data_IF_891465700090
#
_entry.id   IF_891465700090
#
_cell.length_a   1.000
_cell.length_b   1.000
_cell.length_c   1.000
_cell.angle_alpha   90.00
_cell.angle_beta   90.00
_cell.angle_gamma   90.00
#
_symmetry.space_group_name_H-M   'P 1'
#
loop_
_entity.id
_entity.type
_entity.pdbx_description
1 polymer ?
#
# COMPACT_ATOMS: atom_id res chain seq x y z
N UNK A 1 -41.58 151.80 -58.52
CA UNK A 1 -40.57 151.92 -57.74
C UNK A 1 -41.84 151.93 -56.31
N UNK A 2 -42.37 150.66 -56.46
CA UNK A 2 -43.09 150.10 -55.01
C UNK A 2 -43.33 148.94 -54.50
N UNK A 3 -42.61 147.69 -55.29
CA UNK A 3 -42.93 146.21 -55.08
C UNK A 3 -41.17 146.09 -53.69
N UNK A 4 -40.59 147.01 -53.91
CA UNK A 4 -39.24 146.19 -53.23
C UNK A 4 -38.98 147.20 -51.48
N UNK A 5 -39.89 148.13 -51.19
CA UNK A 5 -40.21 148.67 -49.97
C UNK A 5 -41.17 147.69 -49.01
N UNK A 6 -42.02 146.64 -49.81
CA UNK A 6 -42.37 145.96 -49.07
C UNK A 6 -41.84 145.04 -48.77
N UNK A 7 -40.98 144.26 -49.43
CA UNK A 7 -39.69 142.95 -48.95
C UNK A 7 -38.94 143.39 -47.93
N UNK A 8 -38.72 144.58 -48.04
CA UNK A 8 -37.65 144.96 -46.28
C UNK A 8 -38.61 145.33 -45.27
N UNK A 9 -39.81 145.18 -45.38
CA UNK A 9 -40.31 145.57 -44.15
C UNK A 9 -40.98 143.95 -43.75
N UNK A 10 -41.36 143.32 -44.19
CA UNK A 10 -41.38 141.89 -44.26
C UNK A 10 -40.23 140.66 -43.92
N UNK A 11 -39.26 140.93 -44.25
CA UNK A 11 -37.68 140.32 -43.92
C UNK A 11 -37.58 140.09 -42.34
N UNK A 12 -37.63 141.03 -41.23
CA UNK A 12 -37.71 140.94 -39.92
C UNK A 12 -38.60 140.31 -39.37
N UNK A 13 -39.54 139.97 -40.11
CA UNK A 13 -40.68 139.25 -39.09
C UNK A 13 -40.78 137.64 -39.71
N UNK A 14 -40.49 137.34 -40.75
CA UNK A 14 -40.59 135.98 -41.28
C UNK A 14 -39.21 135.24 -40.98
N UNK A 15 -37.96 135.95 -41.01
CA UNK A 15 -36.84 135.02 -40.56
C UNK A 15 -36.86 134.74 -39.15
N UNK A 16 -37.15 135.62 -38.03
CA UNK A 16 -37.24 135.33 -36.67
C UNK A 16 -38.21 133.73 -36.75
N UNK A 17 -39.26 133.95 -37.09
CA UNK A 17 -40.31 133.03 -37.26
C UNK A 17 -40.09 131.72 -38.11
N UNK A 18 -39.41 131.61 -39.06
CA UNK A 18 -38.45 130.69 -39.59
C UNK A 18 -37.87 130.12 -38.58
N UNK A 19 -36.63 130.59 -38.32
CA UNK A 19 -35.75 129.99 -37.07
C UNK A 19 -36.16 129.53 -35.86
N UNK A 20 -37.89 129.91 -35.51
CA UNK A 20 -38.42 129.27 -34.22
C UNK A 20 -39.15 128.07 -34.68
N UNK A 21 -39.71 128.26 -36.03
CA UNK A 21 -40.37 126.91 -36.61
C UNK A 21 -39.23 125.57 -36.65
N UNK A 22 -37.98 126.09 -37.16
CA UNK A 22 -37.23 125.44 -37.15
C UNK A 22 -36.08 124.64 -36.08
N UNK A 23 -36.14 125.81 -35.41
CA UNK A 23 -35.42 125.54 -33.96
C UNK A 23 -36.76 124.43 -32.66
N UNK A 24 -37.96 124.76 -32.96
CA UNK A 24 -38.71 124.16 -32.95
C UNK A 24 -38.92 123.01 -33.44
N UNK A 25 -39.17 122.69 -34.43
CA UNK A 25 -39.18 121.05 -35.17
C UNK A 25 -38.28 120.38 -34.63
N UNK A 26 -36.49 121.21 -34.32
CA UNK A 26 -35.63 120.48 -34.27
C UNK A 26 -35.75 120.20 -32.66
N UNK A 27 -36.03 120.59 -32.00
CA UNK A 27 -36.10 120.11 -30.42
C UNK A 27 -37.31 119.34 -30.44
N UNK A 28 -38.64 119.38 -30.87
CA UNK A 28 -39.57 118.26 -30.76
C UNK A 28 -38.93 116.91 -31.18
N UNK A 29 -38.72 116.92 -32.49
CA UNK A 29 -37.75 115.73 -32.83
C UNK A 29 -36.53 115.16 -32.08
N UNK A 30 -35.56 116.12 -31.55
CA UNK A 30 -35.05 115.12 -30.49
C UNK A 30 -35.55 114.97 -29.09
N UNK A 31 -36.72 115.55 -28.65
CA UNK A 31 -37.26 115.52 -27.55
C UNK A 31 -38.46 113.54 -27.87
N UNK A 32 -38.68 114.00 -29.20
CA UNK A 32 -39.54 112.54 -29.73
C UNK A 32 -38.83 111.58 -29.64
N UNK A 33 -37.73 111.73 -29.86
CA UNK A 33 -36.01 110.66 -30.32
C UNK A 33 -35.72 109.80 -28.32
N UNK A 34 -35.65 110.87 -27.77
CA UNK A 34 -35.45 110.71 -26.48
C UNK A 34 -36.53 109.74 -25.83
N UNK A 35 -37.93 110.28 -26.13
CA UNK A 35 -38.82 109.34 -25.34
C UNK A 35 -38.71 107.99 -25.99
N UNK A 36 -38.66 107.40 -27.09
CA UNK A 36 -38.11 106.84 -27.92
C UNK A 36 -37.36 106.15 -27.77
N UNK A 37 -36.49 106.10 -27.22
CA UNK A 37 -34.86 105.33 -26.58
C UNK A 37 -35.63 105.55 -24.89
N UNK A 38 -36.09 106.01 -24.14
CA UNK A 38 -36.46 105.71 -23.10
C UNK A 38 -37.43 104.79 -22.81
N UNK A 39 -38.46 104.76 -23.77
CA UNK A 39 -39.10 103.62 -23.90
C UNK A 39 -38.49 102.29 -24.19
N UNK A 40 -37.14 102.16 -25.35
CA UNK A 40 -36.56 101.09 -25.62
C UNK A 40 -35.60 100.85 -24.16
N UNK A 41 -35.27 101.53 -23.95
CA UNK A 41 -34.38 101.47 -22.36
C UNK A 41 -35.59 100.51 -21.38
N UNK A 42 -36.34 101.07 -21.04
CA UNK A 42 -37.34 100.47 -20.07
C UNK A 42 -37.68 98.99 -20.48
N UNK A 43 -38.04 98.80 -21.82
CA UNK A 43 -38.16 97.43 -22.55
C UNK A 43 -36.86 96.44 -22.49
N UNK A 44 -35.79 97.30 -22.81
CA UNK A 44 -34.83 96.06 -22.43
C UNK A 44 -34.39 95.71 -21.17
N UNK A 45 -34.49 96.63 -20.17
CA UNK A 45 -34.47 96.36 -18.65
C UNK A 45 -35.74 95.30 -18.39
N UNK A 46 -36.85 95.62 -18.74
CA UNK A 46 -37.86 94.01 -18.40
C UNK A 46 -36.92 93.00 -19.12
N UNK A 47 -36.80 92.81 -20.29
CA UNK A 47 -36.30 91.49 -20.66
C UNK A 47 -34.58 91.00 -19.94
N UNK A 48 -34.05 92.31 -19.54
CA UNK A 48 -32.99 91.84 -19.19
C UNK A 48 -33.33 90.93 -17.65
N UNK A 49 -34.35 91.59 -16.86
CA UNK A 49 -34.60 91.32 -15.56
C UNK A 49 -35.49 89.61 -15.68
N UNK A 50 -35.80 89.55 -16.72
CA UNK A 50 -36.71 88.21 -17.32
C UNK A 50 -35.69 87.50 -17.44
N UNK A 51 -34.90 87.39 -18.23
CA UNK A 51 -33.66 86.15 -18.60
C UNK A 51 -32.87 86.17 -17.10
N UNK A 52 -32.92 87.55 -16.24
CA UNK A 52 -31.91 87.03 -14.98
C UNK A 52 -32.70 86.46 -14.19
N UNK A 53 -34.12 86.19 -13.73
CA UNK A 53 -35.04 85.31 -13.09
C UNK A 53 -34.91 84.07 -13.74
N UNK A 54 -35.01 83.65 -15.14
CA UNK A 54 -34.95 82.62 -15.58
C UNK A 54 -33.71 82.21 -15.26
N UNK A 55 -32.72 82.69 -15.34
CA UNK A 55 -31.56 82.03 -15.24
C UNK A 55 -31.26 81.64 -13.62
N UNK A 56 -31.60 82.36 -12.49
CA UNK A 56 -31.61 82.13 -11.65
C UNK A 56 -32.67 80.57 -11.28
N UNK A 57 -33.43 80.23 -11.75
CA UNK A 57 -34.62 79.51 -11.67
C UNK A 57 -33.75 78.24 -12.23
N UNK A 58 -33.17 78.42 -13.50
CA UNK A 58 -32.11 77.30 -14.10
C UNK A 58 -31.26 76.69 -12.40
N UNK A 59 -30.44 77.34 -12.48
CA UNK A 59 -28.98 77.62 -11.70
C UNK A 59 -29.62 76.61 -10.17
N UNK A 60 -30.63 77.27 -9.92
CA UNK A 60 -31.57 76.11 -8.62
C UNK A 60 -31.55 75.09 -9.13
N UNK A 61 -32.56 74.95 -10.35
CA UNK A 61 -32.70 73.17 -11.01
C UNK A 61 -31.05 72.27 -11.36
N UNK A 62 -30.20 73.10 -11.52
CA UNK A 62 -29.02 72.80 -11.87
C UNK A 62 -28.38 72.43 -10.37
N UNK A 63 -28.37 72.86 -9.20
CA UNK A 63 -28.07 72.53 -7.93
C UNK A 63 -28.68 71.29 -7.46
N UNK A 64 -30.07 71.44 -7.68
CA UNK A 64 -30.49 70.06 -7.39
C UNK A 64 -30.48 69.02 -8.20
N UNK A 65 -30.18 68.85 -9.55
CA UNK A 65 -29.47 67.98 -10.31
C UNK A 65 -28.30 67.52 -9.67
N UNK A 66 -27.29 68.64 -9.55
CA UNK A 66 -25.54 68.28 -9.24
C UNK A 66 -25.69 67.73 -8.13
N UNK A 67 -26.50 67.82 -6.62
CA UNK A 67 -27.02 67.30 -5.71
C UNK A 67 -27.31 65.45 -5.56
N UNK A 68 -28.40 65.51 -6.98
CA UNK A 68 -28.76 64.00 -7.07
C UNK A 68 -27.79 63.52 -7.80
N UNK A 69 -27.09 63.54 -8.69
CA UNK A 69 -25.58 63.28 -9.32
C UNK A 69 -24.51 62.70 -8.02
N UNK A 70 -24.63 63.84 -6.79
CA UNK A 70 -23.76 63.27 -5.52
C UNK A 70 -24.24 62.22 -5.08
N UNK A 71 -25.82 61.87 -5.07
CA UNK A 71 -26.31 61.26 -3.93
C UNK A 71 -25.95 59.40 -4.66
N UNK A 72 -26.36 59.80 -6.29
CA UNK A 72 -26.01 58.40 -7.14
C UNK A 72 -24.87 57.43 -7.39
N UNK A 73 -23.69 58.87 -7.07
CA UNK A 73 -22.33 58.74 -7.47
C UNK A 73 -22.11 57.97 -6.00
N UNK A 74 -22.67 58.64 -4.68
CA UNK A 74 -22.37 57.86 -3.59
C UNK A 74 -22.44 56.61 -3.41
N UNK A 75 -24.16 56.49 -3.87
CA UNK A 75 -24.84 54.73 -4.39
C UNK A 75 -24.15 53.67 -4.66
N UNK A 76 -23.31 54.39 -6.17
CA UNK A 76 -22.81 53.67 -6.92
C UNK A 76 -21.22 53.09 -6.79
N UNK A 77 -20.76 54.04 -5.64
CA UNK A 77 -19.72 53.55 -5.17
C UNK A 77 -19.64 52.70 -4.25
N UNK A 78 -21.11 52.54 -3.39
CA UNK A 78 -21.33 51.48 -1.66
C UNK A 78 -21.45 50.55 -2.82
N UNK A 79 -22.57 50.43 -3.86
CA UNK A 79 -22.78 49.10 -4.43
C UNK A 79 -21.03 48.36 -5.19
N UNK A 80 -20.06 49.67 -5.61
CA UNK A 80 -19.11 48.83 -6.50
C UNK A 80 -17.86 48.03 -5.15
N UNK A 81 -18.23 48.49 -3.62
CA UNK A 81 -17.85 48.17 -2.70
C UNK A 81 -18.30 46.87 -2.22
N UNK A 82 -19.34 46.59 -2.12
CA UNK A 82 -20.34 45.55 -2.20
C UNK A 82 -19.90 44.44 -2.76
N UNK A 83 -20.04 44.80 -4.29
CA UNK A 83 -19.76 44.24 -5.09
C UNK A 83 -18.13 43.56 -5.25
N UNK A 84 -17.32 44.44 -4.77
CA UNK A 84 -15.70 43.73 -4.77
C UNK A 84 -15.76 42.58 -3.30
N UNK A 85 -16.51 43.07 -2.71
CA UNK A 85 -16.30 42.13 -1.60
C UNK A 85 -17.42 40.69 -1.75
N UNK A 86 -18.61 40.66 -2.68
CA UNK A 86 -19.45 39.56 -2.89
C UNK A 86 -18.02 38.94 -4.05
N UNK A 87 -17.48 39.52 -4.99
CA UNK A 87 -16.39 38.52 -5.91
C UNK A 87 -15.38 37.81 -4.97
N UNK A 88 -15.03 38.80 -3.71
CA UNK A 88 -14.17 37.94 -2.89
C UNK A 88 -14.88 36.90 -2.21
N UNK A 89 -15.88 36.77 -1.66
CA UNK A 89 -16.99 35.64 -1.51
C UNK A 89 -16.84 34.45 -2.32
N UNK A 90 -17.21 35.09 -3.78
CA UNK A 90 -17.63 33.89 -4.60
C UNK A 90 -15.94 33.66 -4.77
N UNK A 91 -14.97 33.67 -5.09
CA UNK A 91 -13.62 33.21 -4.92
C UNK A 91 -13.54 31.91 -4.34
N UNK A 92 -13.56 32.56 -3.01
CA UNK A 92 -13.46 31.40 -1.74
C UNK A 92 -14.25 30.24 -1.82
N UNK A 93 -15.91 30.62 -2.55
CA UNK A 93 -16.72 29.28 -2.40
C UNK A 93 -15.95 28.54 -3.50
N UNK A 94 -15.40 28.74 -4.74
CA UNK A 94 -14.74 28.38 -5.45
C UNK A 94 -13.91 26.96 -5.14
N UNK A 95 -12.70 28.22 -4.04
CA UNK A 95 -11.68 27.71 -3.66
C UNK A 95 -12.38 26.20 -2.70
N UNK A 96 -13.49 26.58 -1.82
CA UNK A 96 -14.14 25.41 -0.83
C UNK A 96 -14.75 24.37 -1.72
N UNK A 97 -15.26 24.35 -3.11
CA UNK A 97 -15.62 23.61 -3.45
C UNK A 97 -14.86 22.52 -4.30
N UNK A 98 -13.52 23.17 -4.54
CA UNK A 98 -12.66 21.97 -4.62
C UNK A 98 -11.63 21.24 -3.99
N UNK A 99 -11.93 21.76 -2.34
CA UNK A 99 -11.34 21.33 -1.50
C UNK A 99 -12.36 19.86 -1.07
N UNK A 100 -13.85 20.28 -1.43
CA UNK A 100 -14.95 19.48 -1.57
C UNK A 100 -14.65 17.98 -2.08
N UNK A 101 -14.39 18.80 -3.38
CA UNK A 101 -14.26 18.00 -4.90
C UNK A 101 -13.03 16.77 -4.40
N UNK A 102 -11.81 17.48 -3.88
CA UNK A 102 -10.74 16.59 -3.46
C UNK A 102 -10.94 15.49 -2.72
N UNK A 103 -11.88 16.21 -1.13
CA UNK A 103 -12.00 15.54 -0.16
C UNK A 103 -13.05 13.75 -0.58
N UNK A 104 -13.40 14.50 -1.48
CA UNK A 104 -15.03 13.39 -2.01
C UNK A 104 -14.29 12.17 -2.67
N UNK A 105 -12.94 12.59 -3.64
CA UNK A 105 -12.12 11.70 -4.71
C UNK A 105 -11.22 10.95 -3.66
N UNK A 106 -10.37 11.37 -2.44
CA UNK A 106 -10.13 10.79 -1.30
C UNK A 106 -11.09 10.00 -0.62
N UNK A 107 -12.02 10.22 -0.29
CA UNK A 107 -13.27 9.48 0.52
C UNK A 107 -13.69 8.47 -0.10
N UNK A 108 -14.11 8.57 -1.34
CA UNK A 108 -14.14 7.37 -2.15
C UNK A 108 -13.26 6.32 -2.56
N UNK A 109 -11.61 6.66 -2.68
CA UNK A 109 -10.35 5.95 -2.54
C UNK A 109 -10.65 4.89 -1.21
N UNK A 110 -10.63 5.83 0.09
CA UNK A 110 -10.00 5.04 1.05
C UNK A 110 -11.73 4.12 1.48
N UNK A 111 -12.52 4.48 1.31
CA UNK A 111 -13.49 3.67 1.18
C UNK A 111 -13.27 2.28 0.32
N UNK A 112 -12.79 2.22 -0.89
CA UNK A 112 -12.39 1.26 -2.21
C UNK A 112 -11.11 0.31 -0.84
N UNK A 113 -10.26 1.23 -0.44
CA UNK A 113 -9.17 0.27 0.41
C UNK A 113 -9.65 -0.54 1.46
N UNK A 114 -10.47 0.18 2.13
CA UNK A 114 -11.19 -0.45 3.29
C UNK A 114 -12.06 -2.12 2.97
N UNK A 115 -12.93 -1.76 2.08
CA UNK A 115 -12.97 -3.33 1.70
C UNK A 115 -12.08 -4.54 1.16
N UNK A 116 -11.02 -3.68 0.56
CA UNK A 116 -10.26 -4.72 0.41
C UNK A 116 -9.28 -4.88 1.80
N UNK A 117 -8.66 -3.92 2.54
CA UNK A 117 -8.72 -4.60 3.71
C UNK A 117 -9.15 -5.56 4.43
N UNK A 118 -10.95 -5.05 4.53
CA UNK A 118 -11.58 -5.88 5.29
C UNK A 118 -11.62 -7.18 4.45
N UNK A 119 -11.69 -7.27 3.19
CA UNK A 119 -11.54 -9.19 2.33
C UNK A 119 -10.21 -9.64 2.64
N UNK A 120 -8.87 -9.44 2.82
CA UNK A 120 -7.53 -9.62 3.17
C UNK A 120 -7.71 -10.12 4.75
N UNK A 121 -8.45 -9.54 5.71
CA UNK A 121 -8.62 -9.88 7.35
C UNK A 121 -9.42 -11.16 7.45
N UNK A 122 -10.11 -10.85 6.16
CA UNK A 122 -11.54 -12.08 6.50
C UNK A 122 -10.67 -13.55 5.95
N UNK A 123 -9.99 -13.58 5.19
CA UNK A 123 -9.15 -14.23 4.82
C UNK A 123 -8.27 -14.62 5.54
N UNK A 124 -7.34 -13.91 6.06
CA UNK A 124 -6.27 -14.65 7.19
C UNK A 124 -7.26 -14.94 8.58
N UNK A 125 -8.07 -14.66 8.73
CA UNK A 125 -9.13 -15.13 9.81
C UNK A 125 -9.41 -16.23 9.66
N UNK A 126 -9.95 -16.78 8.55
CA UNK A 126 -10.37 -18.27 7.74
C UNK A 126 -9.03 -19.00 8.13
N UNK A 127 -8.14 -18.72 7.28
CA UNK A 127 -6.59 -19.89 7.53
C UNK A 127 -6.64 -19.55 8.58
N UNK A 128 -6.36 -18.73 9.96
CA UNK A 128 -5.81 -19.02 11.26
C UNK A 128 -7.47 -19.92 11.68
N UNK A 129 -8.36 -19.58 11.61
CA UNK A 129 -9.55 -20.66 12.22
C UNK A 129 -8.84 -22.24 11.75
N UNK A 130 -8.41 -22.40 10.60
CA UNK A 130 -8.61 -23.66 9.74
C UNK A 130 -6.72 -24.47 10.91
N UNK A 131 -5.70 -23.02 10.88
CA UNK A 131 -4.44 -23.43 11.80
C UNK A 131 -4.96 -23.86 13.02
N UNK A 132 -5.87 -23.23 13.71
CA UNK A 132 -6.23 -23.56 14.98
C UNK A 132 -6.72 -24.49 15.09
N UNK A 133 -7.41 -25.43 14.30
CA UNK A 133 -8.24 -26.26 14.22
C UNK A 133 -7.29 -27.74 14.02
N UNK A 134 -6.02 -27.61 12.74
CA UNK A 134 -5.01 -28.24 12.94
C UNK A 134 -4.43 -28.59 14.23
N UNK A 135 -4.08 -27.04 15.42
CA UNK A 135 -3.10 -27.29 16.32
C UNK A 135 -4.51 -27.99 17.39
N UNK A 136 -5.46 -28.08 17.05
CA UNK A 136 -6.38 -28.46 18.17
C UNK A 136 -6.17 -29.79 17.77
N UNK A 137 -6.20 -30.18 16.77
CA UNK A 137 -6.28 -32.08 16.31
C UNK A 137 -5.06 -32.93 16.87
N UNK A 138 -3.85 -31.63 16.51
CA UNK A 138 -2.51 -32.13 17.03
C UNK A 138 -2.27 -32.21 18.79
N UNK A 139 -3.04 -31.36 19.14
CA UNK A 139 -3.41 -31.46 20.70
C UNK A 139 -3.58 -32.38 21.39
N UNK A 140 -4.95 -33.11 20.72
CA UNK A 140 -5.61 -34.07 20.92
C UNK A 140 -4.20 -35.49 20.62
N UNK A 141 -3.81 -35.44 19.63
CA UNK A 141 -2.87 -36.57 19.35
C UNK A 141 -1.72 -36.67 19.91
N UNK A 142 -1.36 -35.64 20.23
CA UNK A 142 0.03 -35.61 21.36
C UNK A 142 -0.44 -36.03 22.63
N UNK A 143 -1.92 -35.48 23.00
CA UNK A 143 -2.52 -35.92 24.61
C UNK A 143 -2.26 -37.36 24.75
N UNK A 144 -3.05 -38.28 23.63
CA UNK A 144 -3.03 -39.85 23.64
C UNK A 144 -1.86 -40.09 23.59
N UNK A 145 -0.71 -40.05 22.58
CA UNK A 145 0.59 -40.28 22.58
C UNK A 145 1.31 -40.46 23.87
N UNK A 146 0.96 -39.24 24.77
CA UNK A 146 1.68 -38.98 25.85
C UNK A 146 1.25 -39.90 26.97
N UNK A 147 -0.01 -40.31 27.05
CA UNK A 147 -0.49 -41.53 27.56
C UNK A 147 0.13 -42.64 27.57
N UNK A 148 0.15 -43.09 25.81
CA UNK A 148 0.58 -44.47 25.57
C UNK A 148 2.07 -44.38 26.45
N UNK A 149 3.00 -43.39 26.26
CA UNK A 149 4.05 -43.35 26.59
C UNK A 149 4.06 -43.17 27.89
N UNK A 150 3.54 -42.80 29.09
CA UNK A 150 3.31 -43.35 29.91
C UNK A 150 3.20 -44.91 30.50
N UNK A 151 1.70 -44.98 29.92
CA UNK A 151 1.52 -46.48 30.09
C UNK A 151 2.80 -47.25 29.85
N UNK A 152 3.35 -47.68 28.60
CA UNK A 152 4.21 -47.76 28.57
C UNK A 152 5.74 -48.31 29.43
N UNK A 153 6.03 -47.32 29.70
CA UNK A 153 7.08 -46.26 30.99
C UNK A 153 6.81 -47.63 32.03
N UNK A 154 5.50 -47.44 32.51
CA UNK A 154 4.86 -48.29 33.74
C UNK A 154 4.89 -49.96 33.73
N UNK A 155 4.57 -50.04 32.34
CA UNK A 155 4.81 -51.33 31.89
C UNK A 155 6.53 -52.18 31.62
N UNK A 156 6.79 -51.38 31.32
CA UNK A 156 8.83 -51.53 31.41
C UNK A 156 9.01 -51.43 33.17
N UNK A 157 8.69 -50.53 33.59
CA UNK A 157 9.27 -50.59 35.34
C UNK A 157 8.79 -51.99 36.14
N UNK A 158 7.29 -52.38 35.69
CA UNK A 158 6.93 -53.68 36.09
C UNK A 158 7.93 -54.87 35.49
N UNK A 159 7.91 -54.59 33.97
CA UNK A 159 8.46 -56.02 33.78
C UNK A 159 10.34 -55.74 34.41
N UNK A 160 10.68 -54.99 34.73
CA UNK A 160 12.19 -54.88 35.11
C UNK A 160 11.64 -55.39 36.44
N UNK A 161 10.84 -54.89 37.26
CA UNK A 161 10.53 -55.53 38.40
C UNK A 161 10.71 -57.24 38.66
N UNK A 162 9.63 -57.66 37.38
CA UNK A 162 9.55 -58.76 37.80
C UNK A 162 10.44 -60.00 37.03
N UNK A 163 11.21 -59.10 36.08
CA UNK A 163 12.53 -59.80 35.69
C UNK A 163 13.75 -60.01 37.02
N UNK A 164 13.88 -58.61 37.86
CA UNK A 164 14.37 -58.80 39.17
C UNK A 164 14.26 -59.66 40.19
N UNK A 165 12.47 -60.32 40.35
CA UNK A 165 12.64 -61.03 40.95
C UNK A 165 12.42 -62.60 40.69
N UNK A 166 12.67 -62.62 38.91
CA UNK A 166 12.69 -63.98 38.29
C UNK A 166 14.12 -64.19 38.70
N UNK A 167 14.83 -63.35 38.37
CA UNK A 167 16.24 -63.67 38.61
C UNK A 167 16.69 -63.93 40.06
N UNK A 168 16.07 -63.75 41.23
CA UNK A 168 16.17 -64.10 42.48
C UNK A 168 15.64 -64.90 42.80
N UNK A 169 14.32 -65.76 41.99
CA UNK A 169 13.32 -66.90 41.51
C UNK A 169 14.07 -68.07 40.83
N UNK A 170 14.88 -67.31 40.38
CA UNK A 170 15.75 -68.59 39.24
C UNK A 170 16.89 -69.72 40.55
N UNK A 171 15.82 -71.02 40.41
CA UNK A 171 17.01 -71.89 40.63
C UNK A 171 18.12 -71.76 40.01
N UNK A 172 19.63 -72.07 40.35
CA UNK A 172 20.58 -71.91 39.58
C UNK A 172 20.37 -72.45 38.58
N UNK A 173 20.56 -72.17 37.06
CA UNK A 173 20.29 -72.95 35.70
C UNK A 173 20.98 -73.77 34.97
N UNK A 174 21.68 -74.91 36.07
CA UNK A 174 22.25 -76.21 35.74
C UNK A 174 21.91 -76.99 34.72
N UNK A 175 21.34 -76.30 33.87
CA UNK A 175 20.78 -77.31 32.19
C UNK A 175 21.66 -76.80 30.95
N UNK A 176 22.27 -75.89 30.79
CA UNK A 176 23.34 -76.05 29.50
C UNK A 176 24.59 -76.03 29.86
N UNK A 177 24.92 -75.87 31.23
CA UNK A 177 26.34 -77.21 31.54
C UNK A 177 26.02 -78.52 30.96
N UNK A 178 24.82 -79.09 31.21
CA UNK A 178 24.50 -80.29 31.07
C UNK A 178 24.60 -81.06 29.50
N UNK A 179 24.27 -79.36 28.58
CA UNK A 179 24.45 -79.63 27.44
C UNK A 179 25.79 -79.68 26.76
N UNK A 180 26.62 -78.83 27.12
CA UNK A 180 27.98 -78.71 26.96
C UNK A 180 28.39 -80.20 27.02
N UNK A 181 27.97 -80.45 28.77
CA UNK A 181 28.85 -82.34 28.82
C UNK A 181 27.99 -83.18 28.05
N UNK A 182 27.13 -83.31 27.68
CA UNK A 182 26.55 -84.09 26.69
C UNK A 182 27.14 -84.52 25.38
N UNK A 183 27.10 -82.96 24.67
CA UNK A 183 28.05 -82.87 22.98
C UNK A 183 29.66 -83.42 23.46
N UNK A 184 30.05 -82.94 24.55
CA UNK A 184 31.47 -82.91 24.77
C UNK A 184 31.69 -84.55 25.06
N UNK A 185 30.87 -85.57 26.10
CA UNK A 185 30.80 -87.19 25.73
C UNK A 185 30.17 -87.54 24.75
N UNK A 186 29.74 -87.10 23.99
CA UNK A 186 29.06 -87.99 22.55
C UNK A 186 29.75 -87.42 21.37
N UNK A 187 30.72 -86.80 21.24
CA UNK A 187 31.70 -86.32 20.08
C UNK A 187 33.23 -85.82 20.75
N UNK A 188 33.04 -86.10 21.67
CA UNK A 188 34.68 -86.46 21.93
C UNK A 188 34.89 -87.80 23.05
N UNK A 189 35.47 -88.81 22.19
CA UNK A 189 36.07 -89.95 23.36
C UNK A 189 37.14 -89.68 23.23
N UNK A 190 37.46 -89.54 24.81
CA UNK A 190 38.80 -90.02 25.38
C UNK A 190 39.87 -88.90 25.01
N UNK A 191 39.60 -87.59 25.46
CA UNK A 191 40.48 -86.84 25.41
C UNK A 191 41.24 -85.98 27.17
N UNK A 192 40.41 -87.11 27.95
CA UNK A 192 40.95 -86.53 29.26
C UNK A 192 41.82 -87.06 30.06
N UNK A 193 42.71 -87.25 28.98
CA UNK A 193 43.60 -88.96 29.85
C UNK A 193 45.20 -88.18 29.25
N UNK A 194 45.20 -87.06 27.86
CA UNK A 194 46.11 -87.03 27.29
C UNK A 194 46.33 -85.62 27.18
N UNK A 195 46.21 -84.55 27.96
CA UNK A 195 45.85 -83.47 27.46
C UNK A 195 46.83 -82.77 28.66
N UNK A 196 48.02 -83.26 29.24
CA UNK A 196 49.10 -82.83 30.18
C UNK A 196 50.21 -82.96 29.58
N UNK A 197 50.73 -83.41 28.37
CA UNK A 197 51.78 -84.05 27.99
C UNK A 197 51.83 -83.74 26.11
N UNK A 198 52.71 -82.56 25.59
CA UNK A 198 52.96 -82.31 24.71
C UNK A 198 51.91 -81.85 23.58
N UNK A 199 51.75 -80.43 23.86
CA UNK A 199 51.92 -79.30 23.21
C UNK A 199 52.53 -79.45 21.78
N UNK A 200 51.85 -80.35 20.82
CA UNK A 200 52.29 -80.45 19.04
C UNK A 200 51.39 -80.80 18.21
N UNK A 201 49.77 -80.05 18.77
CA UNK A 201 48.57 -80.39 17.75
C UNK A 201 47.85 -78.49 17.67
N UNK A 202 48.38 -77.57 18.12
CA UNK A 202 47.87 -76.55 18.14
C UNK A 202 48.03 -75.54 16.79
N UNK A 203 49.05 -76.61 15.91
CA UNK A 203 49.40 -76.25 14.41
C UNK A 203 47.99 -76.20 13.43
N UNK A 204 47.61 -77.41 13.93
CA UNK A 204 46.44 -78.14 12.77
C UNK A 204 45.01 -76.66 12.95
N UNK A 205 44.65 -76.66 14.08
CA UNK A 205 42.99 -75.56 14.70
C UNK A 205 43.83 -74.32 14.32
N UNK A 206 45.29 -73.82 14.79
CA UNK A 206 45.66 -72.80 14.36
C UNK A 206 45.66 -72.61 12.65
N UNK A 207 46.36 -73.33 11.89
CA UNK A 207 45.80 -73.79 10.76
C UNK A 207 44.34 -73.83 9.75
N UNK A 208 43.54 -74.10 10.21
CA UNK A 208 42.32 -74.28 10.07
C UNK A 208 41.73 -72.53 10.51
N UNK A 209 41.66 -71.97 12.43
CA UNK A 209 41.48 -70.45 11.39
C UNK A 209 42.23 -69.67 11.28
N UNK A 210 43.19 -69.88 11.04
CA UNK A 210 44.20 -68.91 9.92
C UNK A 210 43.66 -68.66 8.45
N UNK A 211 43.60 -70.12 8.06
CA UNK A 211 43.33 -70.05 6.47
C UNK A 211 41.50 -69.68 6.34
N UNK A 212 40.97 -70.36 7.68
CA UNK A 212 39.51 -69.39 7.13
C UNK A 212 39.32 -68.10 7.20
N UNK A 213 39.83 -67.55 8.34
CA UNK A 213 40.36 -65.61 8.72
C UNK A 213 41.15 -65.27 7.23
N UNK A 214 41.96 -65.91 6.61
CA UNK A 214 42.48 -65.61 5.26
C UNK A 214 41.64 -65.31 4.04
N UNK A 215 40.87 -66.58 4.41
CA UNK A 215 39.30 -66.43 3.32
C UNK A 215 38.59 -65.44 3.00
N UNK A 216 37.77 -65.34 4.89
CA UNK A 216 37.13 -63.85 4.44
C UNK A 216 37.65 -62.94 4.79
N UNK A 217 39.72 -62.68 4.86
CA UNK A 217 40.12 -61.32 4.57
C UNK A 217 40.27 -61.20 3.32
N UNK A 218 40.32 -61.82 2.47
CA UNK A 218 40.43 -62.02 0.65
C UNK A 218 38.46 -61.79 -0.13
N UNK A 219 37.25 -62.32 1.06
CA UNK A 219 36.43 -62.88 0.55
C UNK A 219 36.01 -61.01 0.87
N UNK A 220 36.48 -60.64 2.18
CA UNK A 220 36.15 -58.95 2.19
C UNK A 220 36.91 -57.71 1.30
N UNK A 221 37.74 -58.56 0.81
CA UNK A 221 38.63 -57.42 0.68
C UNK A 221 37.74 -57.53 -1.28
N UNK A 222 37.35 -58.54 -2.03
CA UNK A 222 36.54 -58.80 -3.01
C UNK A 222 35.26 -57.85 -3.07
N UNK A 223 34.68 -57.98 -1.81
CA UNK A 223 33.21 -57.22 -1.60
C UNK A 223 33.84 -56.23 -1.48
N UNK A 224 34.81 -55.48 -0.91
CA UNK A 224 34.79 -54.07 -0.72
C UNK A 224 35.08 -53.65 -2.22
N UNK A 225 35.66 -54.07 -3.38
CA UNK A 225 35.98 -53.73 -4.18
C UNK A 225 35.06 -53.52 -5.31
N UNK A 226 34.03 -54.79 -5.57
CA UNK A 226 32.90 -54.92 -6.31
C UNK A 226 31.56 -54.29 -5.15
N UNK A 227 31.45 -53.44 -4.55
CA UNK A 227 31.06 -52.64 -3.44
C UNK A 227 31.34 -50.99 -4.12
N UNK A 228 32.64 -50.60 -3.78
CA UNK A 228 33.13 -49.23 -5.01
C UNK A 228 32.80 -49.59 -6.19
N UNK A 229 32.71 -50.53 -7.48
CA UNK A 229 32.31 -50.20 -8.68
C UNK A 229 30.60 -50.26 -8.61
N UNK A 230 29.69 -51.14 -7.95
CA UNK A 230 28.23 -50.92 -8.01
C UNK A 230 27.95 -49.70 -6.90
N UNK A 231 29.06 -48.97 -5.95
CA UNK A 231 28.23 -47.33 -5.94
C UNK A 231 29.03 -46.46 -7.38
N UNK A 232 29.82 -46.25 -8.31
CA UNK A 232 29.96 -45.88 -9.38
C UNK A 232 28.44 -46.14 -10.34
N UNK A 233 28.21 -47.42 -10.78
CA UNK A 233 27.52 -47.80 -11.08
C UNK A 233 26.19 -46.96 -11.15
N UNK A 234 25.49 -47.72 -9.46
CA UNK A 234 24.20 -46.81 -8.85
C UNK A 234 24.44 -45.86 -9.43
N UNK A 235 25.27 -44.55 -9.17
CA UNK A 235 25.29 -43.46 -8.95
C UNK A 235 25.21 -42.69 -10.55
N UNK A 236 25.65 -43.41 -11.42
CA UNK A 236 25.58 -43.19 -12.83
C UNK A 236 23.88 -43.73 -13.26
N UNK A 237 23.87 -44.55 -12.99
CA UNK A 237 21.68 -44.99 -13.11
C UNK A 237 21.23 -43.98 -12.41
N UNK A 238 21.32 -43.47 -11.41
CA UNK A 238 20.58 -42.97 -10.48
C UNK A 238 20.50 -41.41 -11.39
N UNK A 239 21.75 -41.02 -11.56
CA UNK A 239 21.98 -39.37 -11.98
C UNK A 239 21.40 -39.48 -13.45
N UNK A 240 21.03 -40.49 -14.30
CA UNK A 240 20.56 -40.79 -15.80
C UNK A 240 18.86 -40.73 -15.46
N UNK A 241 18.13 -40.81 -14.88
CA UNK A 241 16.93 -40.14 -14.13
C UNK A 241 16.22 -39.14 -13.46
N UNK A 242 15.71 -38.48 -13.96
CA UNK A 242 15.60 -37.00 -13.46
C UNK A 242 14.70 -37.46 -11.88
N UNK A 243 14.05 -38.21 -11.54
CA UNK A 243 13.39 -39.03 -10.33
C UNK A 243 14.36 -39.33 -9.51
N UNK A 244 15.37 -39.69 -9.23
CA UNK A 244 16.33 -40.36 -9.11
C UNK A 244 17.65 -39.84 -8.35
N UNK A 245 17.66 -38.53 -9.78
CA UNK A 245 19.18 -37.54 -9.49
C UNK A 245 19.36 -36.71 -8.40
N UNK A 246 17.95 -36.54 -7.81
CA UNK A 246 17.73 -36.02 -6.61
C UNK A 246 18.29 -36.86 -5.28
N UNK A 247 18.35 -38.11 -5.03
CA UNK A 247 18.86 -39.24 -4.15
C UNK A 247 20.05 -39.37 -4.24
N UNK A 248 21.06 -39.16 -5.27
CA UNK A 248 22.05 -39.54 -5.97
C UNK A 248 23.55 -39.37 -4.99
N UNK A 249 23.05 -39.09 -3.89
CA UNK A 249 23.67 -38.60 -2.16
C UNK A 249 24.85 -39.97 -1.99
N UNK A 250 26.00 -39.83 -1.73
CA UNK A 250 26.96 -40.79 -1.38
C UNK A 250 26.10 -42.12 -0.27
N UNK A 251 25.69 -41.09 0.35
CA UNK A 251 25.17 -42.58 1.62
C UNK A 251 23.92 -43.03 1.07
N UNK A 252 22.92 -42.42 0.30
CA UNK A 252 21.94 -43.01 -0.40
C UNK A 252 22.62 -44.60 -1.31
N UNK A 253 23.40 -44.32 -2.57
CA UNK A 253 23.97 -44.99 -2.99
C UNK A 253 24.83 -45.87 -2.55
N UNK A 254 25.49 -45.80 -1.04
CA UNK A 254 26.27 -46.85 -0.50
C UNK A 254 25.03 -47.58 0.38
N UNK A 255 24.39 -47.14 0.73
CA UNK A 255 23.44 -48.17 1.19
C UNK A 255 22.31 -49.16 -0.18
N UNK A 256 21.98 -48.57 -1.19
CA UNK A 256 21.86 -49.22 -2.34
C UNK A 256 22.87 -50.25 -2.86
N UNK A 257 23.87 -49.48 -3.21
CA UNK A 257 25.17 -50.78 -3.07
C UNK A 257 25.17 -52.23 -2.40
N UNK A 258 25.37 -51.56 -1.00
CA UNK A 258 25.29 -52.45 -0.12
C UNK A 258 24.28 -53.38 -0.19
N UNK A 259 23.03 -53.36 -0.31
CA UNK A 259 21.85 -54.04 -0.55
C UNK A 259 21.33 -55.14 -1.73
N UNK A 260 22.41 -54.55 -2.76
CA UNK A 260 22.66 -55.23 -3.94
C UNK A 260 23.89 -56.62 -3.80
N UNK A 261 24.36 -56.39 -2.59
CA UNK A 261 25.13 -57.68 -2.19
C UNK A 261 24.50 -58.35 -1.19
N UNK A 262 23.90 -57.93 -0.21
CA UNK A 262 23.72 -58.56 0.77
C UNK A 262 21.77 -59.40 0.28
N UNK A 263 21.49 -58.78 -0.50
CA UNK A 263 20.02 -59.61 -0.67
C UNK A 263 20.16 -60.34 -1.18
N UNK A 264 20.83 -60.64 -1.94
CA UNK A 264 21.53 -61.93 -2.92
C UNK A 264 21.69 -63.38 -1.95
N UNK A 265 22.32 -62.56 -1.05
CA UNK A 265 23.40 -63.74 0.19
C UNK A 265 22.28 -63.98 0.94
N UNK A 266 21.39 -63.16 2.03
CA UNK A 266 20.87 -63.70 2.41
C UNK A 266 19.77 -64.32 1.97
N UNK A 267 18.94 -64.23 0.74
CA UNK A 267 17.88 -64.95 0.01
C UNK A 267 18.85 -66.44 -0.03
N UNK A 268 19.21 -66.45 -0.73
CA UNK A 268 20.33 -67.92 -0.95
C UNK A 268 20.27 -68.37 0.46
N UNK A 269 21.00 -68.14 1.36
CA UNK A 269 20.72 -68.48 2.81
C UNK A 269 19.39 -68.83 3.28
N UNK A 270 18.74 -68.11 2.92
CA UNK A 270 17.43 -68.00 3.80
C UNK A 270 16.77 -69.70 3.24
N UNK A 271 16.69 -69.86 1.50
CA UNK A 271 16.53 -71.09 0.62
C UNK A 271 17.22 -71.88 1.21
N UNK A 272 18.54 -71.65 1.44
CA UNK A 272 18.98 -73.37 1.59
C UNK A 272 18.80 -74.04 3.01
N UNK A 273 18.95 -72.90 3.57
CA UNK A 273 17.93 -72.98 5.50
C UNK A 273 16.94 -73.23 5.26
N UNK A 274 15.77 -73.66 4.57
CA UNK A 274 14.58 -73.57 4.08
C UNK A 274 14.83 -75.76 4.02
N UNK A 275 15.86 -75.33 3.00
CA UNK A 275 15.77 -77.07 2.52
C UNK A 275 16.70 -78.29 3.52
N UNK A 276 17.31 -76.96 4.27
CA UNK A 276 18.09 -78.53 4.97
C UNK A 276 17.09 -78.22 7.10
N UNK A 277 16.11 -78.36 7.07
CA UNK A 277 15.10 -78.58 7.92
C UNK A 277 14.01 -79.34 7.58
#
# INVERSE_FOLDING_TARGET
MEAVYYYYYLLPFVFPAILSAVLGLSSQDHQNQLYEAKLRITQSESRLEEITQNINDRDRYLERCENLIGELDHKLNHLQSVFSHLKVADDKIKDLEEEVRVLWATLRKNNFDIHVLESKAREAEDRLQMVTSQVQKMEDIVSERWIQIQQFEQALQLKEIRLKAQRQARPPRWTFLKFFSYLSGEYLPNAHGLLSSHFSEESALRAYVSQTFSWLKRFYSTVKESHHELQVFVKQEMERHEFTACLANQEIVFFVASALIIFPVLSAWILLSSQLC
#
